data_IF_290273997040
#
_entry.id   IF_290273997040
#
_cell.length_a   1.000
_cell.length_b   1.000
_cell.length_c   1.000
_cell.angle_alpha   90.00
_cell.angle_beta   90.00
_cell.angle_gamma   90.00
#
_symmetry.space_group_name_H-M   'P 1'
#
loop_
_entity.id
_entity.type
_entity.pdbx_description
1 polymer ?
#
# COMPACT_ATOMS: atom_id res chain seq x y z
N UNK A 1 25.03 15.22 -6.92
CA UNK A 1 24.80 14.30 -5.87
C UNK A 1 23.74 14.31 -5.46
N UNK A 2 22.54 13.83 -4.97
CA UNK A 2 21.20 13.96 -4.62
C UNK A 2 21.47 13.85 -2.91
N UNK A 3 21.40 14.89 -1.80
CA UNK A 3 21.88 14.38 -0.77
C UNK A 3 20.35 14.14 0.11
N UNK A 4 19.30 14.21 -0.24
CA UNK A 4 18.17 13.98 0.00
C UNK A 4 18.09 12.44 0.02
N UNK A 5 17.47 11.16 1.04
CA UNK A 5 17.49 9.88 0.59
C UNK A 5 16.18 9.73 -0.46
N UNK A 6 16.34 8.99 -1.27
CA UNK A 6 15.55 8.31 -1.87
C UNK A 6 14.42 7.51 -1.27
N UNK A 7 13.91 7.43 0.02
CA UNK A 7 13.18 6.67 -0.04
C UNK A 7 11.71 7.28 0.63
N UNK A 8 10.63 6.27 0.85
CA UNK A 8 9.01 6.47 0.51
C UNK A 8 9.12 7.03 2.00
N UNK A 9 8.17 8.34 1.98
CA UNK A 9 7.92 8.61 3.57
C UNK A 9 9.45 9.88 4.12
N UNK A 10 10.01 10.40 3.37
CA UNK A 10 11.30 11.20 3.51
C UNK A 10 10.70 12.03 3.61
N UNK A 11 10.41 12.86 4.93
CA UNK A 11 10.04 14.34 4.95
C UNK A 11 10.91 15.39 5.63
N UNK A 12 11.56 16.54 5.03
CA UNK A 12 12.61 16.96 4.94
C UNK A 12 12.31 17.94 6.48
N UNK A 13 11.16 17.79 7.05
CA UNK A 13 11.26 18.07 8.38
C UNK A 13 11.79 17.52 9.11
N UNK A 14 11.69 16.26 8.99
CA UNK A 14 12.48 15.20 9.95
C UNK A 14 13.77 15.09 9.56
N UNK A 15 14.38 15.12 8.33
CA UNK A 15 15.34 15.32 8.18
C UNK A 15 16.42 15.92 8.86
N UNK A 16 15.46 17.33 8.87
CA UNK A 16 16.13 18.23 9.53
C UNK A 16 15.96 18.18 11.33
N UNK A 17 15.07 17.96 11.65
CA UNK A 17 14.89 17.63 13.14
C UNK A 17 15.32 16.61 13.89
N UNK A 18 15.09 15.82 13.20
CA UNK A 18 14.48 14.15 14.16
C UNK A 18 16.01 13.82 14.69
N UNK A 19 15.57 13.18 15.68
CA UNK A 19 17.41 12.69 16.07
C UNK A 19 17.76 11.42 14.89
N UNK A 20 19.25 11.48 14.80
CA UNK A 20 19.57 10.72 13.76
C UNK A 20 20.26 9.19 13.85
N UNK A 21 20.52 8.92 14.70
CA UNK A 21 20.98 7.90 15.93
C UNK A 21 19.83 7.07 16.78
N UNK A 22 19.69 5.86 16.79
CA UNK A 22 18.79 4.99 18.36
C UNK A 22 19.08 5.91 19.58
N UNK A 23 20.71 6.25 19.65
CA UNK A 23 21.55 6.63 20.75
C UNK A 23 20.96 8.20 21.25
N UNK A 24 20.22 8.71 20.25
CA UNK A 24 20.55 10.57 20.39
C UNK A 24 18.34 10.66 20.43
N UNK A 25 17.95 9.69 20.59
CA UNK A 25 16.65 9.43 21.03
C UNK A 25 15.43 8.42 20.42
N UNK A 26 14.34 8.63 21.04
CA UNK A 26 13.28 7.77 20.30
C UNK A 26 12.88 7.96 19.00
N UNK A 27 12.21 6.97 17.78
CA UNK A 27 11.80 7.58 16.60
C UNK A 27 13.11 8.13 15.87
N UNK A 28 14.17 7.80 15.63
CA UNK A 28 14.66 8.37 15.42
C UNK A 28 15.03 7.89 13.54
N UNK A 29 15.83 8.90 12.75
CA UNK A 29 15.30 8.34 11.23
C UNK A 29 16.28 6.88 11.00
N UNK A 30 17.19 6.43 11.74
CA UNK A 30 18.12 5.06 12.06
C UNK A 30 16.96 4.28 11.79
N UNK A 31 16.41 4.11 13.00
CA UNK A 31 15.05 3.40 13.57
C UNK A 31 13.75 3.25 12.90
N UNK A 32 13.31 4.52 12.64
CA UNK A 32 11.61 5.00 11.87
C UNK A 32 11.99 4.92 10.63
N UNK A 33 13.00 5.32 9.71
CA UNK A 33 12.64 5.52 8.24
C UNK A 33 13.79 4.57 7.99
N UNK A 34 14.75 3.75 8.79
CA UNK A 34 16.18 2.25 8.42
C UNK A 34 17.04 3.14 7.61
N UNK A 35 17.17 4.12 7.63
CA UNK A 35 18.20 4.85 6.68
C UNK A 35 19.84 3.94 7.04
N UNK A 36 20.50 3.89 6.05
CA UNK A 36 21.70 3.29 6.16
C UNK A 36 22.76 4.47 6.59
N UNK A 37 23.87 3.81 6.50
CA UNK A 37 24.84 4.83 6.90
C UNK A 37 25.15 6.09 5.82
N UNK A 38 25.47 5.66 5.01
CA UNK A 38 25.57 6.36 3.36
C UNK A 38 24.37 7.15 3.63
N UNK A 39 22.55 7.35 3.82
CA UNK A 39 21.64 8.04 4.13
C UNK A 39 22.15 9.38 5.22
N UNK A 40 22.86 8.67 6.29
CA UNK A 40 23.19 8.99 7.70
C UNK A 40 24.21 10.29 7.29
N UNK A 41 24.98 10.00 6.78
CA UNK A 41 26.33 11.08 6.15
C UNK A 41 25.42 11.97 4.84
N UNK A 42 24.66 11.61 4.26
CA UNK A 42 23.42 12.68 3.43
C UNK A 42 22.99 13.67 4.15
N UNK A 43 22.17 12.83 5.44
CA UNK A 43 21.36 13.92 6.41
C UNK A 43 22.57 14.57 7.00
N UNK A 44 23.54 14.49 7.52
CA UNK A 44 24.31 15.53 8.55
C UNK A 44 25.21 16.65 7.16
N UNK A 45 25.55 16.21 5.80
CA UNK A 45 25.74 17.12 4.64
C UNK A 45 24.59 18.14 4.70
N UNK A 46 23.27 17.70 4.60
CA UNK A 46 21.92 18.32 4.03
C UNK A 46 22.21 19.29 5.37
N UNK A 47 22.14 18.87 6.67
CA UNK A 47 22.36 19.75 8.40
C UNK A 47 23.30 20.53 8.49
N UNK A 48 24.61 20.60 7.88
CA UNK A 48 25.54 21.97 7.71
C UNK A 48 25.25 22.48 6.70
N UNK A 49 24.66 22.23 5.86
CA UNK A 49 24.45 23.27 4.56
C UNK A 49 22.82 24.08 5.23
N UNK A 50 22.41 23.49 5.80
CA UNK A 50 20.82 24.50 6.42
C UNK A 50 21.37 25.04 7.29
N UNK A 51 22.34 24.82 8.03
CA UNK A 51 23.07 25.58 9.16
C UNK A 51 23.58 27.01 8.64
N UNK A 52 24.49 26.64 7.40
CA UNK A 52 25.10 27.82 6.83
C UNK A 52 24.07 29.17 6.39
N UNK A 53 24.67 30.20 6.32
CA UNK A 53 24.28 31.54 5.70
C UNK A 53 24.20 31.51 4.45
N UNK A 54 24.80 30.57 3.05
CA UNK A 54 24.46 31.43 1.61
C UNK A 54 23.56 30.32 1.02
N UNK A 55 23.31 30.61 -0.44
CA UNK A 55 21.95 30.60 -0.88
C UNK A 55 21.79 29.06 -0.95
N UNK A 56 22.54 28.07 -0.47
CA UNK A 56 22.26 26.64 -0.65
C UNK A 56 21.22 26.60 1.08
N UNK A 57 21.42 27.20 1.68
CA UNK A 57 20.73 27.31 3.10
C UNK A 57 19.61 28.26 2.97
N UNK A 58 19.31 29.38 2.14
CA UNK A 58 18.40 29.56 2.49
C UNK A 58 17.04 29.39 1.57
N UNK A 59 17.76 28.40 0.07
CA UNK A 59 16.70 27.77 -0.43
C UNK A 59 16.15 26.34 0.90
N UNK A 60 16.90 25.49 1.05
CA UNK A 60 16.73 24.96 1.67
C UNK A 60 15.57 25.56 3.67
N UNK A 61 15.68 26.61 3.92
CA UNK A 61 14.62 26.92 4.28
C UNK A 61 13.37 27.99 3.40
N UNK A 62 13.72 27.57 2.93
CA UNK A 62 12.07 27.74 1.80
C UNK A 62 11.46 26.89 1.30
N UNK A 63 12.35 25.74 1.24
CA UNK A 63 11.67 24.45 0.67
C UNK A 63 11.49 23.79 2.38
N UNK A 64 11.55 24.13 3.61
CA UNK A 64 11.23 23.38 4.63
C UNK A 64 9.66 24.67 5.19
N UNK A 65 9.68 25.73 4.70
CA UNK A 65 8.22 26.44 4.98
C UNK A 65 7.21 26.11 3.80
N UNK A 66 7.60 25.64 2.62
CA UNK A 66 6.75 24.98 1.57
C UNK A 66 6.23 23.56 1.69
N UNK A 67 7.17 22.76 2.54
CA UNK A 67 6.51 21.60 2.60
C UNK A 67 5.52 21.71 3.99
N UNK A 68 4.40 20.38 3.82
CA UNK A 68 3.11 20.57 3.93
C UNK A 68 2.16 21.56 3.46
N UNK A 69 2.84 22.13 2.53
CA UNK A 69 2.08 22.95 1.39
C UNK A 69 0.98 22.25 0.78
N UNK A 70 -0.41 22.50 0.23
CA UNK A 70 -0.80 21.68 -0.47
C UNK A 70 -0.81 22.02 -2.11
N UNK A 71 -0.03 21.07 -2.82
CA UNK A 71 0.08 21.60 -4.07
C UNK A 71 -0.82 20.85 -5.54
N UNK A 72 -1.94 20.03 -5.02
CA UNK A 72 -3.06 19.81 -5.83
C UNK A 72 -4.53 19.60 -5.04
N UNK A 73 -5.16 19.52 -5.82
CA UNK A 73 -6.63 18.42 -5.05
C UNK A 73 -6.43 17.27 -6.29
N UNK A 74 -6.50 16.26 -5.15
CA UNK A 74 -7.27 14.61 -5.41
C UNK A 74 -8.22 14.71 -5.29
N UNK A 75 -8.44 13.42 -6.57
CA UNK A 75 -9.78 12.80 -6.17
C UNK A 75 -9.26 11.19 -5.49
N UNK A 76 -10.27 10.70 -4.39
CA UNK A 76 -10.02 9.53 -3.47
C UNK A 76 -10.85 8.34 -4.96
N UNK A 77 -9.75 7.64 -5.54
CA UNK A 77 -10.75 6.72 -6.64
C UNK A 77 -11.26 5.79 -6.26
N UNK A 78 -11.38 5.85 -5.13
CA UNK A 78 -12.88 4.93 -4.14
C UNK A 78 -13.78 5.11 -3.75
N UNK A 79 -13.77 6.65 -3.51
CA UNK A 79 -14.62 6.81 -2.28
C UNK A 79 -15.87 7.62 -2.74
N UNK A 80 -17.11 7.06 -2.99
CA UNK A 80 -18.68 7.82 -3.05
C UNK A 80 -19.20 8.10 -2.13
N UNK A 81 -19.90 9.27 -1.72
CA UNK A 81 -20.38 10.29 -0.59
C UNK A 81 -22.23 9.25 -1.26
N UNK A 82 -22.61 9.73 0.29
CA UNK A 82 -24.17 9.54 0.23
C UNK A 82 -24.65 9.96 0.80
N UNK A 83 -25.50 11.18 0.80
CA UNK A 83 -26.28 12.10 1.69
C UNK A 83 -27.86 11.52 1.97
N UNK A 84 -28.53 11.84 3.23
CA UNK A 84 -29.66 11.64 2.94
C UNK A 84 -30.62 13.06 2.53
N UNK A 85 -29.90 14.15 1.75
CA UNK A 85 -30.31 15.14 1.18
C UNK A 85 -30.00 15.28 0.20
N UNK A 86 -30.16 16.72 -0.08
CA UNK A 86 -28.58 17.30 -1.38
C UNK A 86 -27.50 17.55 -0.55
N UNK A 87 -26.18 17.03 -0.86
CA UNK A 87 -25.25 17.40 -0.81
C UNK A 87 -24.32 18.97 -0.47
N UNK A 88 -25.05 19.66 -1.31
CA UNK A 88 -24.72 20.90 -1.61
C UNK A 88 -25.25 21.72 -0.02
N UNK A 89 -26.11 20.99 0.66
CA UNK A 89 -26.98 22.09 1.68
C UNK A 89 -25.99 21.14 3.05
N UNK A 90 -24.86 20.07 2.99
CA UNK A 90 -24.31 19.54 4.20
C UNK A 90 -22.93 20.04 3.78
N UNK A 91 -22.43 20.15 2.30
CA UNK A 91 -21.19 20.45 2.26
C UNK A 91 -20.56 20.65 0.68
N UNK A 92 -19.36 21.44 1.27
CA UNK A 92 -18.95 22.02 -0.51
C UNK A 92 -18.92 21.39 -1.07
N UNK A 93 -18.56 21.67 -2.48
CA UNK A 93 -18.83 20.38 -3.05
C UNK A 93 -17.98 21.37 -4.26
N UNK A 94 -17.04 20.95 -5.89
CA UNK A 94 -16.63 21.14 -6.58
C UNK A 94 -16.79 20.56 -8.03
N UNK A 95 -16.43 20.87 -8.89
CA UNK A 95 -16.14 19.75 -10.35
C UNK A 95 -15.06 19.65 -10.24
N UNK A 96 -14.60 18.19 -10.79
CA UNK A 96 -13.28 17.93 -10.71
C UNK A 96 -12.27 18.66 -11.75
N UNK A 97 -11.12 18.70 -12.19
CA UNK A 97 -10.17 19.75 -12.82
C UNK A 97 -10.85 18.91 -14.57
N UNK A 98 -10.79 17.36 -14.59
CA UNK A 98 -10.58 17.16 -16.16
C UNK A 98 -11.99 16.13 -16.35
N UNK A 99 -13.30 16.64 -15.39
CA UNK A 99 -14.72 15.90 -15.87
C UNK A 99 -15.29 16.93 -14.68
N UNK A 100 -16.62 16.41 -15.55
CA UNK A 100 -18.09 17.14 -14.81
C UNK A 100 -18.44 16.43 -13.41
N UNK A 101 -17.75 15.28 -13.47
CA UNK A 101 -17.76 14.83 -12.05
C UNK A 101 -17.83 15.33 -10.45
N UNK A 102 -18.94 15.50 -9.51
CA UNK A 102 -18.56 16.02 -8.21
C UNK A 102 -18.01 15.69 -7.19
N UNK A 103 -16.98 16.34 -6.89
CA UNK A 103 -15.84 16.25 -5.47
C UNK A 103 -16.41 16.98 -4.27
N UNK A 104 -15.86 16.30 -3.74
CA UNK A 104 -16.06 17.41 -1.99
C UNK A 104 -15.03 17.88 -2.25
N UNK A 105 -15.26 18.94 -1.38
CA UNK A 105 -13.69 19.78 -0.85
C UNK A 105 -13.25 19.51 0.54
N UNK A 106 -13.80 18.96 0.73
CA UNK A 106 -13.43 17.84 2.44
C UNK A 106 -13.15 16.62 2.53
N UNK A 107 -11.48 16.57 3.53
CA UNK A 107 -11.41 15.19 3.17
C UNK A 107 -12.04 13.80 3.88
N UNK A 108 -11.75 12.89 3.09
CA UNK A 108 -12.44 11.93 3.68
C UNK A 108 -12.62 11.72 5.02
N UNK A 109 -11.56 11.54 5.60
CA UNK A 109 -11.59 10.97 7.27
C UNK A 109 -12.45 12.36 8.06
N UNK A 110 -12.83 13.25 7.64
CA UNK A 110 -13.38 13.84 8.32
C UNK A 110 -14.86 14.34 8.04
N UNK A 111 -14.93 13.42 6.53
CA UNK A 111 -16.31 13.91 5.93
C UNK A 111 -17.20 13.40 6.88
N UNK A 112 -17.34 12.37 7.03
CA UNK A 112 -17.93 11.87 7.51
C UNK A 112 -19.13 12.14 9.48
N UNK A 113 -18.15 12.70 9.93
CA UNK A 113 -18.68 13.89 11.03
C UNK A 113 -19.62 14.88 10.47
N UNK A 114 -19.77 14.97 9.41
CA UNK A 114 -20.76 16.35 8.25
C UNK A 114 -22.20 15.32 8.10
N UNK A 115 -22.01 14.14 8.62
CA UNK A 115 -23.54 13.26 8.72
C UNK A 115 -23.86 12.52 7.27
N UNK A 116 -22.59 12.59 6.31
CA UNK A 116 -22.96 11.81 5.35
C UNK A 116 -22.42 10.59 5.27
N UNK A 117 -22.58 9.25 4.76
CA UNK A 117 -22.04 8.13 4.55
C UNK A 117 -20.94 7.80 3.61
N UNK A 118 -20.05 7.21 3.34
CA UNK A 118 -18.48 7.28 3.17
C UNK A 118 -18.78 5.49 2.59
N UNK A 119 -18.84 5.43 1.29
CA UNK A 119 -18.49 4.36 0.69
C UNK A 119 -17.04 3.87 -0.41
N UNK A 120 -16.44 3.10 0.22
CA UNK A 120 -15.64 2.71 -1.27
C UNK A 120 -15.82 1.62 -2.29
N UNK A 121 -15.79 2.12 -3.31
CA UNK A 121 -16.04 1.23 -4.51
C UNK A 121 -14.76 0.85 -4.80
N UNK A 122 -13.76 0.00 -4.53
CA UNK A 122 -12.92 -0.56 -5.06
C UNK A 122 -12.47 -1.35 -6.69
N UNK A 123 -11.61 -0.56 -7.87
CA UNK A 123 -12.19 -1.47 -8.87
C UNK A 123 -10.63 -2.29 -8.73
N UNK A 124 -11.49 -3.63 -8.28
CA UNK A 124 -10.27 -4.67 -8.48
C UNK A 124 -10.09 -5.33 -10.31
N UNK A 125 -9.03 -5.14 -10.32
CA UNK A 125 -8.71 -5.92 -12.01
C UNK A 125 -8.77 -7.26 -11.77
N UNK A 126 -8.97 -8.09 -10.59
CA UNK A 126 -9.13 -9.35 -10.96
C UNK A 126 -9.88 -9.90 -10.96
N UNK A 127 -11.22 -9.26 -10.37
CA UNK A 127 -12.89 -9.69 -11.26
C UNK A 127 -12.63 -9.11 -12.61
N UNK A 128 -12.56 -8.43 -13.19
CA UNK A 128 -12.17 -8.44 -14.46
C UNK A 128 -11.74 -9.55 -15.37
N UNK A 129 -10.35 -9.96 -14.75
CA UNK A 129 -9.89 -10.96 -15.33
C UNK A 129 -10.22 -12.21 -15.22
N UNK A 130 -11.11 -12.41 -14.04
CA UNK A 130 -12.19 -13.88 -13.75
C UNK A 130 -13.55 -14.02 -14.67
N UNK A 131 -14.06 -12.41 -15.13
CA UNK A 131 -15.31 -12.26 -15.86
C UNK A 131 -15.42 -12.71 -17.14
N UNK A 132 -14.02 -12.17 -17.74
CA UNK A 132 -13.02 -12.36 -19.12
C UNK A 132 -12.66 -14.20 -19.17
N UNK A 133 -12.38 -14.67 -18.67
CA UNK A 133 -12.05 -16.41 -17.98
C UNK A 133 -12.74 -17.26 -18.73
N UNK A 134 -13.93 -16.53 -17.46
CA UNK A 134 -15.14 -17.74 -17.78
C UNK A 134 -16.10 -17.70 -18.83
N UNK A 135 -16.35 -16.22 -19.14
CA UNK A 135 -16.60 -15.98 -21.23
C UNK A 135 -16.05 -16.65 -21.71
N UNK A 136 -14.79 -16.85 -21.76
CA UNK A 136 -14.20 -18.23 -22.54
C UNK A 136 -14.28 -19.51 -22.73
N UNK A 137 -14.18 -19.92 -20.93
CA UNK A 137 -14.23 -20.79 -21.10
C UNK A 137 -15.95 -21.49 -21.22
N UNK A 138 -16.94 -20.44 -21.48
CA UNK A 138 -18.02 -20.69 -21.66
C UNK A 138 -18.27 -21.10 -23.09
N UNK A 139 -17.58 -19.99 -23.60
CA UNK A 139 -17.44 -20.23 -25.36
C UNK A 139 -16.88 -21.19 -25.80
N UNK A 140 -15.86 -22.07 -25.44
CA UNK A 140 -14.85 -22.85 -25.58
C UNK A 140 -14.85 -24.05 -25.45
N UNK A 141 -15.84 -24.28 -24.04
CA UNK A 141 -16.32 -25.45 -23.72
C UNK A 141 -17.84 -25.37 -23.05
N UNK A 142 -18.48 -24.73 -23.36
CA UNK A 142 -19.62 -24.81 -22.85
C UNK A 142 -19.98 -24.75 -21.40
N UNK A 143 -19.04 -24.86 -20.67
CA UNK A 143 -19.18 -24.68 -19.32
C UNK A 143 -19.66 -23.52 -18.93
N UNK A 144 -20.09 -23.60 -17.90
CA UNK A 144 -20.36 -22.45 -17.32
C UNK A 144 -20.26 -22.46 -15.88
N UNK A 145 -19.36 -21.65 -15.55
CA UNK A 145 -19.07 -22.17 -13.73
C UNK A 145 -19.37 -20.77 -12.98
N UNK A 146 -19.96 -21.40 -11.60
CA UNK A 146 -20.28 -20.35 -10.43
C UNK A 146 -18.81 -20.14 -9.64
N UNK A 147 -18.89 -18.89 -9.50
CA UNK A 147 -17.47 -18.91 -8.40
C UNK A 147 -18.01 -18.65 -6.93
N UNK A 148 -19.41 -18.42 -6.58
CA UNK A 148 -19.49 -18.65 -4.89
C UNK A 148 -20.05 -20.05 -4.91
N UNK A 149 -19.80 -20.98 -5.74
CA UNK A 149 -20.17 -22.06 -5.84
C UNK A 149 -18.85 -23.59 -6.16
N UNK A 150 -17.74 -22.74 -6.09
CA UNK A 150 -16.09 -23.69 -6.55
C UNK A 150 -15.53 -24.30 -4.64
N UNK A 151 -15.33 -25.35 -5.33
CA UNK A 151 -15.34 -25.82 -3.79
C UNK A 151 -13.58 -25.66 -3.36
N UNK A 152 -13.15 -25.13 -2.09
CA UNK A 152 -12.40 -24.84 -1.29
C UNK A 152 -10.83 -26.02 -1.27
N UNK A 153 -11.13 -27.42 -1.54
CA UNK A 153 -10.33 -28.47 -1.52
C UNK A 153 -9.79 -29.21 -2.68
N UNK A 154 -10.02 -28.15 -3.90
CA UNK A 154 -9.33 -28.85 -5.14
C UNK A 154 -8.15 -29.27 -4.78
N UNK A 155 -7.60 -30.67 -4.86
CA UNK A 155 -6.27 -30.71 -4.59
C UNK A 155 -5.62 -30.15 -5.79
N UNK A 156 -5.77 -30.50 -7.25
CA UNK A 156 -4.80 -29.61 -8.30
C UNK A 156 -4.54 -28.82 -8.59
N UNK A 157 -5.86 -27.34 -7.58
CA UNK A 157 -5.35 -26.02 -7.34
C UNK A 157 -3.98 -25.84 -6.35
N UNK A 158 -4.17 -27.30 -5.49
CA UNK A 158 -3.26 -26.98 -4.00
C UNK A 158 -1.74 -27.22 -4.32
N UNK A 159 -1.53 -28.44 -5.56
CA UNK A 159 -0.40 -28.84 -6.07
C UNK A 159 0.50 -28.00 -7.24
N UNK A 160 -0.76 -26.55 -7.93
CA UNK A 160 0.02 -25.88 -8.16
C UNK A 160 0.59 -25.15 -7.54
N UNK A 161 0.05 -24.29 -6.32
CA UNK A 161 0.54 -23.63 -5.10
C UNK A 161 2.09 -24.64 -4.09
N UNK A 162 1.89 -25.53 -4.13
CA UNK A 162 2.82 -26.69 -4.04
C UNK A 162 3.93 -26.19 -4.68
N UNK A 163 3.81 -26.07 -5.86
CA UNK A 163 4.87 -26.17 -6.95
C UNK A 163 5.89 -24.52 -6.98
N UNK A 164 4.82 -24.01 -6.27
CA UNK A 164 5.16 -22.06 -6.53
C UNK A 164 4.72 -21.68 -7.71
N UNK A 165 3.92 -22.51 -8.27
CA UNK A 165 3.18 -22.23 -9.75
C UNK A 165 2.24 -21.30 -9.95
N UNK A 166 2.45 -19.68 -9.25
CA UNK A 166 1.62 -19.11 -8.73
C UNK A 166 1.69 -17.80 -9.48
N UNK A 167 2.34 -17.33 -11.29
CA UNK A 167 1.87 -16.84 -12.20
C UNK A 167 0.89 -16.50 -11.75
N UNK A 168 0.37 -14.80 -11.99
CA UNK A 168 -0.57 -13.88 -12.24
C UNK A 168 -2.00 -14.47 -11.31
N UNK A 169 -1.64 -15.39 -10.19
CA UNK A 169 -2.48 -15.68 -9.06
C UNK A 169 -2.34 -14.28 -8.10
N UNK A 170 -3.64 -14.01 -7.57
CA UNK A 170 -3.93 -12.74 -7.04
C UNK A 170 -3.00 -12.80 -5.52
N UNK A 171 -2.75 -12.04 -4.75
CA UNK A 171 -1.18 -11.90 -3.66
C UNK A 171 -0.39 -12.94 -3.73
N UNK A 172 -0.15 -13.90 -4.46
CA UNK A 172 0.67 -14.68 -4.52
C UNK A 172 1.53 -15.35 -5.28
N UNK A 173 1.66 -13.72 -6.63
CA UNK A 173 3.18 -13.54 -7.31
C UNK A 173 4.31 -13.24 -6.83
N UNK A 174 4.46 -12.97 -5.93
CA UNK A 174 6.14 -12.71 -5.47
C UNK A 174 6.78 -13.92 -5.25
N UNK A 175 8.37 -13.73 -5.67
CA UNK A 175 9.01 -14.92 -5.58
C UNK A 175 9.03 -15.33 -4.89
N UNK A 176 9.18 -14.55 -3.87
CA UNK A 176 9.66 -14.71 -1.82
C UNK A 176 8.93 -15.19 -1.65
N UNK A 177 7.15 -15.23 -1.97
CA UNK A 177 5.90 -16.13 -1.44
C UNK A 177 5.88 -17.21 -2.22
N UNK A 178 6.57 -17.09 -3.31
CA UNK A 178 6.04 -18.57 -4.29
C UNK A 178 7.79 -19.50 -3.82
N UNK A 179 8.28 -19.14 -3.18
CA UNK A 179 9.26 -19.90 -2.09
C UNK A 179 8.88 -20.11 -1.01
N UNK A 180 8.18 -19.42 -0.26
CA UNK A 180 7.46 -19.93 0.60
C UNK A 180 6.70 -20.64 0.84
N UNK A 181 5.59 -20.87 -0.15
CA UNK A 181 4.59 -21.70 -0.89
C UNK A 181 5.31 -23.19 -1.06
N UNK A 182 6.62 -22.97 -2.01
CA UNK A 182 6.81 -24.47 -2.04
C UNK A 182 7.36 -24.93 -0.80
N UNK A 183 8.20 -24.57 0.56
CA UNK A 183 8.35 -24.85 1.66
C UNK A 183 7.35 -25.51 2.66
N UNK A 184 5.73 -24.59 2.53
CA UNK A 184 4.63 -25.04 3.69
C UNK A 184 4.00 -25.83 2.96
N UNK A 185 4.46 -26.36 1.42
CA UNK A 185 3.24 -27.18 0.70
C UNK A 185 2.08 -27.26 1.32
N UNK A 186 1.24 -25.52 0.88
CA UNK A 186 -0.08 -26.23 1.80
C UNK A 186 -0.85 -27.03 0.77
N UNK A 187 -1.77 -27.59 1.79
CA UNK A 187 -2.84 -28.84 1.59
C UNK A 187 -4.06 -28.40 1.90
N UNK A 188 -4.35 -27.05 2.82
CA UNK A 188 -5.79 -26.71 3.21
C UNK A 188 -5.96 -25.30 2.50
N UNK A 189 -7.18 -24.67 2.56
CA UNK A 189 -7.50 -23.36 2.16
C UNK A 189 -6.83 -22.14 3.57
N UNK A 190 -6.85 -23.05 4.88
CA UNK A 190 -6.28 -21.93 6.19
C UNK A 190 -4.77 -21.75 5.54
N UNK A 191 -3.73 -22.35 5.11
CA UNK A 191 -2.90 -22.12 4.75
C UNK A 191 -2.26 -20.76 3.71
N UNK A 192 -3.01 -20.86 3.36
CA UNK A 192 -3.25 -19.75 1.94
C UNK A 192 -3.95 -18.79 2.72
N UNK A 193 -4.50 -18.65 3.49
CA UNK A 193 -4.93 -17.59 4.48
C UNK A 193 -3.92 -17.19 5.31
N UNK A 194 -3.07 -18.12 5.95
CA UNK A 194 -2.26 -18.17 7.17
C UNK A 194 -1.23 -17.14 6.22
N UNK A 195 -0.33 -17.59 5.17
CA UNK A 195 0.38 -17.34 4.28
C UNK A 195 0.75 -15.97 4.34
N UNK A 196 -0.96 -15.33 3.51
CA UNK A 196 -0.91 -14.03 3.29
C UNK A 196 -1.34 -13.09 4.66
N UNK A 197 -1.35 -13.93 5.51
CA UNK A 197 -1.10 -12.86 6.52
C UNK A 197 0.08 -12.69 6.97
N UNK A 198 0.50 -13.35 7.14
CA UNK A 198 2.58 -13.63 7.45
C UNK A 198 3.03 -12.83 6.80
N UNK A 199 2.86 -13.13 5.54
CA UNK A 199 3.73 -12.04 4.10
C UNK A 199 3.64 -11.00 4.09
N UNK A 200 3.76 -10.01 5.47
CA UNK A 200 3.99 -8.64 5.82
C UNK A 200 5.26 -8.37 6.28
N UNK A 201 5.96 -7.26 6.21
CA UNK A 201 6.80 -6.58 7.24
C UNK A 201 6.36 -6.46 8.44
N UNK A 202 7.25 -7.23 9.43
CA UNK A 202 7.02 -7.83 10.73
C UNK A 202 7.33 -9.40 10.93
N UNK A 203 5.66 -9.29 10.34
CA UNK A 203 5.38 -11.52 10.61
C UNK A 203 6.17 -11.76 9.98
N UNK A 204 7.22 -11.35 8.55
CA UNK A 204 7.37 -12.44 7.39
C UNK A 204 8.56 -13.52 8.52
N UNK A 205 9.35 -13.07 9.76
CA UNK A 205 10.14 -13.50 9.95
C UNK A 205 9.27 -14.86 10.96
N UNK A 206 8.40 -14.92 11.06
CA UNK A 206 7.60 -16.12 11.61
C UNK A 206 7.43 -17.45 10.82
N UNK A 207 7.43 -17.15 9.44
CA UNK A 207 7.14 -17.86 8.32
C UNK A 207 8.31 -19.35 8.70
N UNK A 208 9.27 -19.29 8.69
CA UNK A 208 10.01 -20.73 9.07
C UNK A 208 9.54 -21.10 10.25
N UNK A 209 9.05 -20.80 11.44
CA UNK A 209 8.66 -21.19 12.79
C UNK A 209 7.56 -21.51 12.56
N UNK A 210 6.53 -21.11 11.76
CA UNK A 210 4.94 -21.52 10.76
C UNK A 210 5.56 -22.91 10.19
N UNK A 211 6.08 -22.93 9.16
CA UNK A 211 6.34 -24.21 8.28
C UNK A 211 6.85 -25.34 8.90
N UNK A 212 8.11 -25.19 10.02
CA UNK A 212 8.66 -26.09 10.93
C UNK A 212 7.19 -26.82 11.30
N UNK A 213 6.62 -26.01 12.18
CA UNK A 213 5.50 -26.23 13.45
C UNK A 213 4.24 -27.05 11.82
N UNK A 214 3.84 -27.15 10.87
CA UNK A 214 3.14 -27.83 10.06
C UNK A 214 3.72 -29.01 9.68
N UNK A 215 4.82 -28.97 9.63
CA UNK A 215 5.52 -30.18 9.10
C UNK A 215 6.29 -31.36 10.31
N UNK A 216 5.80 -30.92 11.58
CA UNK A 216 6.11 -31.44 13.23
C UNK A 216 7.25 -31.62 13.50
#
# INVERSE_FOLDING_TARGET
MWLVPDKPGTELGRVLKAPITIKEGPKSLEEKEGYQQEDIENVKKLREIYNGSDIRSQVLKEAERLEGSVRNTGIHAAGIIIAPCDLTDLIPVSTAKDSDLWVTQIEGNIIEAAGVIKMDFLGLKTLSILKTALGLIKQNHGKIIDLDTIPLDDEKTFNLYQRGETNATFQFESVGMQKYLRELKPDQFNDLIAMNALYRPGPIAYIPNFIDRKHG
#
